data_IF_452158168292
#
_entry.id   IF_452158168292
#
_cell.length_a   1.000
_cell.length_b   1.000
_cell.length_c   1.000
_cell.angle_alpha   90.00
_cell.angle_beta   90.00
_cell.angle_gamma   90.00
#
_symmetry.space_group_name_H-M   'P 1'
#
loop_
_entity.id
_entity.type
_entity.pdbx_description
1 polymer ?
#
# COMPACT_ATOMS: atom_id res chain seq x y z
N UNK A 1 17.81 37.45 3.72
CA UNK A 1 16.29 36.06 3.76
C UNK A 1 17.23 34.76 3.93
N UNK A 2 17.50 34.56 5.13
CA UNK A 2 17.94 33.18 5.59
C UNK A 2 16.78 32.13 5.21
N UNK A 3 17.35 31.16 3.89
CA UNK A 3 16.85 29.80 4.21
C UNK A 3 17.28 29.05 5.14
N UNK A 4 16.33 28.53 6.01
CA UNK A 4 16.95 27.16 6.72
C UNK A 4 17.05 26.05 6.44
N UNK A 5 17.93 25.73 6.52
CA UNK A 5 18.36 23.96 6.20
C UNK A 5 16.53 23.43 5.80
N UNK A 6 15.73 23.39 7.04
CA UNK A 6 14.83 22.58 6.85
C UNK A 6 14.12 22.89 5.49
N UNK A 7 13.71 24.39 4.83
CA UNK A 7 13.52 24.56 3.89
C UNK A 7 13.78 24.11 2.40
N UNK A 8 15.37 23.92 2.85
CA UNK A 8 16.34 23.82 1.69
C UNK A 8 16.20 21.97 1.30
N UNK A 9 15.75 21.13 2.35
CA UNK A 9 16.00 19.36 2.12
C UNK A 9 14.39 19.22 1.97
N UNK A 10 13.65 19.98 2.05
CA UNK A 10 12.44 20.08 1.75
C UNK A 10 12.24 20.06 0.06
N UNK A 11 13.13 21.29 -0.28
CA UNK A 11 12.74 21.49 -2.06
C UNK A 11 13.41 19.81 -3.02
N UNK A 12 14.92 19.51 -2.21
CA UNK A 12 15.14 18.39 -2.74
C UNK A 12 14.92 17.10 -2.58
N UNK A 13 13.90 17.09 -1.72
CA UNK A 13 12.68 15.57 -2.07
C UNK A 13 11.87 15.71 -2.75
N UNK A 14 11.00 16.94 -2.74
CA UNK A 14 10.23 16.86 -3.59
C UNK A 14 10.55 16.82 -5.43
N UNK A 15 11.80 17.35 -5.37
CA UNK A 15 12.01 17.46 -6.76
C UNK A 15 12.87 16.11 -7.15
N UNK A 16 12.93 15.12 -6.39
CA UNK A 16 13.64 13.78 -7.28
C UNK A 16 13.03 12.77 -7.29
N UNK A 17 13.49 12.03 -8.23
CA UNK A 17 12.56 10.83 -8.84
C UNK A 17 13.72 9.82 -8.05
N UNK A 18 13.55 8.93 -7.63
CA UNK A 18 13.92 7.05 -7.15
C UNK A 18 13.41 6.27 -7.11
N UNK A 19 14.30 5.24 -7.63
CA UNK A 19 13.41 3.67 -7.77
C UNK A 19 13.47 3.34 -6.76
N UNK A 20 12.98 2.66 -6.18
CA UNK A 20 12.24 1.59 -4.46
C UNK A 20 12.07 0.37 -4.72
N UNK A 21 11.65 -0.31 -4.09
CA UNK A 21 10.66 -1.59 -4.18
C UNK A 21 9.27 -1.64 -4.50
N UNK A 22 8.71 -0.20 -3.77
CA UNK A 22 7.47 -0.17 -4.69
C UNK A 22 7.81 0.38 -6.08
N UNK A 23 8.45 0.51 -7.13
CA UNK A 23 8.72 1.41 -8.41
C UNK A 23 9.17 2.37 -8.08
N UNK A 24 8.73 3.35 -9.28
CA UNK A 24 9.28 5.21 -9.36
C UNK A 24 8.49 5.61 -8.00
N UNK A 25 9.29 6.23 -7.29
CA UNK A 25 9.09 7.06 -6.47
C UNK A 25 8.94 8.88 -6.83
N UNK A 26 8.01 9.51 -7.18
CA UNK A 26 8.15 11.14 -7.70
C UNK A 26 6.96 11.83 -6.70
N UNK A 27 7.07 13.22 -6.27
CA UNK A 27 5.91 14.06 -5.99
C UNK A 27 5.70 14.96 -6.39
N UNK A 28 4.87 15.47 -6.33
CA UNK A 28 4.42 16.42 -7.06
C UNK A 28 3.47 17.03 -6.09
N UNK A 29 3.42 19.08 -6.13
CA UNK A 29 2.70 19.59 -4.76
C UNK A 29 2.40 18.47 -3.73
N UNK A 30 3.99 18.39 -2.80
CA UNK A 30 3.90 18.07 -1.55
C UNK A 30 3.32 16.54 -1.59
N UNK A 31 3.14 16.36 -2.43
CA UNK A 31 2.42 14.36 -2.61
C UNK A 31 2.94 13.65 -3.41
N UNK A 32 2.74 12.16 -3.27
CA UNK A 32 2.92 11.23 -3.93
C UNK A 32 2.76 11.37 -5.42
N UNK A 33 3.05 11.35 -6.15
CA UNK A 33 2.62 11.18 -7.64
C UNK A 33 1.60 10.34 -7.84
N UNK A 34 2.57 8.84 -7.66
CA UNK A 34 1.90 7.57 -8.11
C UNK A 34 0.45 7.35 -7.19
N UNK A 35 -0.31 6.99 -7.97
CA UNK A 35 -1.95 6.68 -7.14
C UNK A 35 -1.37 4.62 -7.04
N UNK A 36 -1.01 4.82 -5.25
CA UNK A 36 -0.37 3.54 -4.92
C UNK A 36 -1.73 2.22 -5.08
N UNK A 37 -1.72 1.34 -4.88
CA UNK A 37 -2.33 0.22 -4.93
C UNK A 37 -1.91 -0.65 -3.52
N UNK A 38 -2.62 -0.32 -2.53
CA UNK A 38 -2.84 -0.91 -1.15
C UNK A 38 -3.02 -2.45 -1.27
N UNK A 39 -2.39 -3.00 -0.24
CA UNK A 39 -2.76 -4.35 0.06
C UNK A 39 -3.93 -4.14 1.66
N UNK A 40 -4.43 -4.62 1.68
CA UNK A 40 -5.53 -5.04 3.02
C UNK A 40 -4.66 -6.26 3.71
N UNK A 41 -4.00 -6.67 4.47
CA UNK A 41 -3.60 -7.75 4.97
C UNK A 41 -4.39 -7.79 6.85
N UNK A 42 -4.85 -9.00 6.93
CA UNK A 42 -5.44 -9.27 8.52
C UNK A 42 -4.13 -9.92 9.12
N UNK A 43 -3.71 -9.36 10.23
CA UNK A 43 -2.31 -9.78 10.86
C UNK A 43 -3.42 -10.46 12.77
N UNK A 44 -2.74 -11.74 12.67
CA UNK A 44 -3.07 -12.59 13.57
C UNK A 44 -1.73 -13.93 14.23
N UNK A 45 -0.87 -12.70 15.53
CA UNK A 45 -0.32 -13.24 15.69
C UNK A 45 1.03 -12.88 15.26
N UNK A 46 2.06 -14.23 14.52
CA UNK A 46 3.21 -14.38 13.03
C UNK A 46 2.46 -14.23 12.13
N UNK A 47 1.43 -14.31 12.09
CA UNK A 47 1.08 -14.75 10.78
C UNK A 47 0.21 -13.70 10.15
N UNK A 48 -0.32 -13.77 8.85
CA UNK A 48 -1.19 -12.35 8.20
C UNK A 48 -1.99 -13.46 7.27
N UNK A 49 -3.07 -12.81 6.72
CA UNK A 49 -3.69 -13.41 5.56
C UNK A 49 -3.99 -12.08 4.58
N UNK A 50 -3.85 -12.01 3.32
CA UNK A 50 -4.43 -11.31 2.91
C UNK A 50 -5.74 -11.06 2.46
N UNK A 51 -6.25 -10.00 3.02
CA UNK A 51 -8.04 -9.69 2.57
C UNK A 51 -8.50 -9.11 1.42
N UNK A 52 -7.84 -7.94 0.92
CA UNK A 52 -8.02 -7.34 -0.53
C UNK A 52 -7.14 -6.18 -0.31
N UNK A 53 -7.90 -5.39 -2.03
CA UNK A 53 -6.70 -4.51 -2.64
C UNK A 53 -7.39 -3.37 -2.33
N UNK A 54 -6.96 -2.08 -1.97
CA UNK A 54 -7.03 -0.73 -2.07
C UNK A 54 -6.54 0.41 -3.27
N UNK A 55 -7.48 0.77 -3.82
CA UNK A 55 -6.56 1.95 -4.80
C UNK A 55 -7.49 3.41 -4.68
N UNK A 56 -7.02 4.27 -5.04
CA UNK A 56 -7.64 5.73 -4.92
C UNK A 56 -8.93 5.65 -5.68
N UNK A 57 -9.07 4.98 -6.79
CA UNK A 57 -9.87 5.02 -7.73
C UNK A 57 -10.97 4.33 -7.48
N UNK A 58 -11.37 3.00 -6.68
CA UNK A 58 -11.73 1.90 -6.51
C UNK A 58 -12.00 2.15 -4.83
N UNK A 59 -11.40 2.32 -4.15
CA UNK A 59 -11.82 2.18 -2.94
C UNK A 59 -10.91 0.46 -2.72
N UNK A 60 -11.97 0.15 -1.93
CA UNK A 60 -11.79 -1.23 -1.76
C UNK A 60 -12.27 -2.25 -2.98
N UNK A 61 -11.72 -2.93 -3.24
CA UNK A 61 -11.74 -3.84 -4.91
C UNK A 61 -11.51 -5.19 -4.44
N UNK A 62 -12.39 -5.74 -4.74
CA UNK A 62 -12.34 -7.78 -4.62
C UNK A 62 -12.23 -8.06 -6.23
N UNK A 63 -10.97 -8.59 -6.56
CA UNK A 63 -10.63 -9.22 -7.65
C UNK A 63 -10.95 -10.77 -7.30
N UNK A 64 -12.54 -11.10 -7.32
CA UNK A 64 -12.88 -12.32 -7.01
C UNK A 64 -12.67 -13.37 -8.48
N UNK A 65 -11.61 -14.51 -8.24
CA UNK A 65 -11.37 -15.07 -8.87
C UNK A 65 -11.73 -16.19 -8.18
N UNK A 66 -13.37 -16.83 -8.50
CA UNK A 66 -13.96 -17.73 -7.70
C UNK A 66 -14.07 -19.23 -7.19
N UNK A 67 -12.04 -19.15 -7.25
CA UNK A 67 -12.30 -20.72 -6.95
C UNK A 67 -11.51 -21.18 -5.86
N UNK A 68 -11.44 -19.81 -5.23
CA UNK A 68 -10.43 -20.50 -3.72
C UNK A 68 -11.46 -20.39 -2.10
N UNK A 69 -12.69 -19.70 -2.66
CA UNK A 69 -13.78 -20.06 -1.21
C UNK A 69 -13.69 -21.18 -0.81
N UNK A 70 -13.87 -22.46 -1.87
CA UNK A 70 -14.32 -23.61 -1.19
C UNK A 70 -13.06 -23.83 0.04
N UNK A 71 -11.72 -23.90 0.53
CA UNK A 71 -11.21 -23.64 1.28
C UNK A 71 -11.76 -23.27 2.95
N UNK A 72 -12.61 -22.54 3.04
CA UNK A 72 -13.06 -21.76 3.69
C UNK A 72 -13.95 -22.44 4.71
N UNK A 73 -14.65 -23.39 3.93
CA UNK A 73 -15.29 -24.61 4.72
C UNK A 73 -14.91 -25.94 4.89
N UNK A 74 -14.55 -26.20 6.11
CA UNK A 74 -14.33 -27.51 7.02
C UNK A 74 -13.29 -27.17 7.98
N UNK A 75 -14.69 -27.76 9.17
CA UNK A 75 -14.40 -28.04 10.56
C UNK A 75 -13.42 -27.66 11.38
N UNK A 76 -13.83 -27.10 12.16
CA UNK A 76 -14.02 -27.33 13.73
C UNK A 76 -14.61 -28.55 14.37
N UNK A 77 -13.75 -29.31 14.48
CA UNK A 77 -14.23 -30.22 15.85
C UNK A 77 -13.18 -30.96 16.49
N UNK A 78 -13.65 -30.88 17.78
CA UNK A 78 -12.57 -31.53 18.53
C UNK A 78 -11.49 -32.67 19.16
N UNK A 79 -10.33 -32.94 19.45
CA UNK A 79 -10.16 -33.20 20.55
C UNK A 79 -8.43 -32.76 20.78
#
# INVERSE_FOLDING_TARGET
MVMTKRHYYKKEIVFTIFIGLSGEIQFKLEQLLQNPTLRIVNVDGKSYRELDFWTLENGFFTNISTEQVKNGASRNSES
#
